data_IF_239227437534
#
_entry.id   IF_239227437534
#
_cell.length_a   1.000
_cell.length_b   1.000
_cell.length_c   1.000
_cell.angle_alpha   90.00
_cell.angle_beta   90.00
_cell.angle_gamma   90.00
#
_symmetry.space_group_name_H-M   'P 1'
#
loop_
_entity.id
_entity.type
_entity.pdbx_description
1 polymer ?
#
# COMPACT_ATOMS: atom_id res chain seq x y z
N UNK A 1 20.79 -1.48 13.64
CA UNK A 1 19.77 -1.33 12.24
C UNK A 1 18.36 -0.55 12.74
N UNK A 2 18.27 0.75 11.36
CA UNK A 2 17.23 1.44 11.10
C UNK A 2 16.10 0.83 10.68
N UNK A 3 15.02 0.70 11.75
CA UNK A 3 13.95 0.22 10.81
C UNK A 3 13.04 1.27 9.84
N UNK A 4 13.05 1.26 8.47
CA UNK A 4 12.07 2.32 7.97
C UNK A 4 11.03 2.40 8.12
N UNK A 5 10.34 3.64 8.11
CA UNK A 5 8.95 3.86 8.82
C UNK A 5 7.65 3.14 7.82
N UNK A 6 7.80 2.71 6.69
CA UNK A 6 7.49 1.78 5.76
C UNK A 6 7.32 0.90 6.06
N UNK A 7 8.52 -0.63 6.68
CA UNK A 7 8.77 -1.15 7.25
C UNK A 7 7.79 -1.56 8.20
N UNK A 8 7.93 -0.34 9.22
CA UNK A 8 7.34 -0.99 10.11
C UNK A 8 5.65 -0.71 10.49
N UNK A 9 5.51 0.30 9.44
CA UNK A 9 3.65 0.35 9.36
C UNK A 9 3.39 -1.25 8.66
N UNK A 10 3.88 -1.57 7.40
CA UNK A 10 3.58 -3.03 7.44
C UNK A 10 3.55 -4.39 8.93
N UNK A 11 4.49 -3.97 9.03
CA UNK A 11 4.69 -5.51 10.11
C UNK A 11 3.81 -4.59 11.24
N UNK A 12 3.04 -3.31 12.05
CA UNK A 12 2.17 -3.50 12.98
C UNK A 12 1.13 -4.62 13.17
N UNK A 13 0.89 -4.94 12.07
CA UNK A 13 -0.50 -6.08 12.68
C UNK A 13 0.50 -7.26 13.35
N UNK A 14 1.17 -7.89 12.57
CA UNK A 14 1.44 -8.89 13.60
C UNK A 14 2.48 -8.79 14.69
N UNK A 15 2.78 -7.36 14.88
CA UNK A 15 2.96 -6.78 16.13
C UNK A 15 2.13 -6.78 16.84
N UNK A 16 1.16 -6.69 16.31
CA UNK A 16 -0.78 -6.07 17.94
C UNK A 16 -1.00 -7.94 17.80
N UNK A 17 -1.06 -8.53 17.11
CA UNK A 17 -1.40 -10.07 17.06
C UNK A 17 -0.22 -10.62 18.12
N UNK A 18 0.91 -10.15 18.08
CA UNK A 18 1.84 -11.19 19.06
C UNK A 18 2.72 -12.34 18.10
N UNK A 19 2.59 -12.20 16.71
CA UNK A 19 2.78 -13.33 15.55
C UNK A 19 4.34 -13.23 15.22
N UNK A 20 4.97 -12.07 16.02
CA UNK A 20 6.34 -11.66 15.71
C UNK A 20 6.96 -12.32 16.61
N UNK A 21 8.72 -12.58 15.45
CA UNK A 21 9.63 -12.71 16.70
C UNK A 21 10.24 -11.98 17.44
N UNK A 22 10.56 -12.22 18.96
CA UNK A 22 11.38 -11.21 19.59
C UNK A 22 12.18 -9.84 19.21
N UNK A 23 13.50 -10.48 18.98
CA UNK A 23 14.08 -9.44 17.56
C UNK A 23 13.11 -8.31 17.05
N UNK A 24 12.52 -8.90 16.46
CA UNK A 24 11.75 -7.90 15.46
C UNK A 24 10.61 -6.91 16.26
N UNK A 25 10.01 -7.62 17.20
CA UNK A 25 9.34 -6.87 18.23
C UNK A 25 9.99 -5.76 18.92
N UNK A 26 10.99 -6.19 19.13
CA UNK A 26 11.98 -5.06 20.13
C UNK A 26 12.29 -4.26 19.23
N UNK A 27 12.42 -4.07 17.70
CA UNK A 27 13.23 -3.11 16.78
C UNK A 27 12.09 -2.36 16.81
N UNK A 28 10.83 -2.88 16.39
CA UNK A 28 9.66 -2.28 16.28
C UNK A 28 9.23 -1.28 17.76
N UNK A 29 9.49 -1.41 18.79
CA UNK A 29 8.88 -0.65 19.87
C UNK A 29 10.07 0.21 19.85
N UNK A 30 11.62 0.25 19.54
CA UNK A 30 12.27 1.05 19.76
C UNK A 30 12.13 1.60 18.56
N UNK A 31 11.99 1.79 17.72
CA UNK A 31 11.36 2.51 16.12
C UNK A 31 9.68 3.28 17.03
N UNK A 32 8.96 2.73 17.44
CA UNK A 32 7.84 3.65 18.27
C UNK A 32 8.07 4.34 19.21
N UNK A 33 9.40 4.19 20.19
CA UNK A 33 9.68 4.98 20.73
C UNK A 33 10.30 6.28 20.02
N UNK A 34 10.98 6.65 18.93
CA UNK A 34 11.35 7.58 18.32
C UNK A 34 10.09 8.21 17.59
N UNK A 35 9.59 7.19 16.34
CA UNK A 35 8.78 7.83 15.52
C UNK A 35 7.30 8.20 15.78
N UNK A 36 6.57 9.56 15.97
CA UNK A 36 5.18 9.95 16.71
C UNK A 36 4.73 9.19 15.65
N UNK A 37 4.63 9.69 14.09
CA UNK A 37 3.75 8.97 13.27
C UNK A 37 3.47 7.80 13.26
N UNK A 38 4.40 6.68 13.20
CA UNK A 38 4.65 5.13 13.46
C UNK A 38 3.34 4.92 14.78
N UNK A 39 3.68 5.88 16.01
CA UNK A 39 2.58 5.27 17.00
C UNK A 39 1.67 5.90 16.53
N UNK A 40 1.24 7.12 15.94
CA UNK A 40 -0.27 7.27 15.81
C UNK A 40 -1.28 6.43 15.02
N UNK A 41 0.06 5.64 14.21
CA UNK A 41 -0.79 4.81 12.77
C UNK A 41 -0.96 3.45 14.17
N UNK A 42 0.27 2.65 14.52
CA UNK A 42 -0.14 1.62 16.01
C UNK A 42 -1.40 2.04 16.21
N UNK A 43 -1.76 3.30 16.76
CA UNK A 43 -2.77 3.22 17.92
C UNK A 43 -4.05 3.23 16.72
N UNK A 44 -4.52 3.41 15.73
CA UNK A 44 -5.77 3.99 14.81
C UNK A 44 -5.41 2.05 14.32
N UNK A 45 -4.51 1.52 14.52
CA UNK A 45 -4.74 -0.12 14.39
C UNK A 45 -5.31 -0.63 15.57
N UNK A 46 -4.84 -0.43 16.56
CA UNK A 46 -5.16 -0.81 18.03
C UNK A 46 -6.66 -0.46 18.20
N UNK A 47 -7.00 0.30 17.72
CA UNK A 47 -8.64 0.89 17.65
C UNK A 47 -9.35 0.58 16.89
N UNK A 48 -9.18 0.07 15.62
CA UNK A 48 -10.06 -0.73 14.35
C UNK A 48 -9.67 -2.02 15.13
N UNK A 49 -8.82 -2.88 15.71
CA UNK A 49 -9.33 -3.91 15.86
C UNK A 49 -10.38 -4.43 17.57
N UNK A 50 -10.36 -3.07 18.04
CA UNK A 50 -10.88 -3.37 19.16
C UNK A 50 -12.90 -3.08 18.81
N UNK A 51 -12.25 -1.98 17.61
CA UNK A 51 -14.03 -1.97 17.64
C UNK A 51 -14.48 -3.41 16.56
N UNK A 52 -13.65 -3.85 15.89
CA UNK A 52 -13.76 -5.40 15.48
C UNK A 52 -14.25 -6.11 16.38
N UNK A 53 -13.73 -6.23 17.21
CA UNK A 53 -13.67 -6.96 18.50
C UNK A 53 -15.11 -7.01 19.15
N UNK A 54 -15.58 -6.01 19.19
CA UNK A 54 -17.03 -5.60 19.94
C UNK A 54 -17.76 -5.73 18.94
N UNK A 55 -17.99 -5.49 17.46
CA UNK A 55 -18.74 -5.62 16.39
C UNK A 55 -18.64 -7.12 16.47
N UNK A 56 -17.75 -8.13 17.40
CA UNK A 56 -18.27 -9.82 17.56
C UNK A 56 -19.42 -10.20 18.47
N UNK A 57 -19.59 -8.83 19.34
CA UNK A 57 -20.91 -9.47 20.11
C UNK A 57 -21.94 -9.59 19.23
N UNK A 58 -23.03 -10.47 19.87
CA UNK A 58 -24.30 -9.81 19.33
C UNK A 58 -25.02 -8.55 19.05
N UNK A 59 -25.00 -8.34 18.12
CA UNK A 59 -25.78 -7.10 18.26
C UNK A 59 -26.95 -6.68 19.09
N UNK A 60 -27.27 -6.23 19.97
CA UNK A 60 -28.51 -6.23 20.64
C UNK A 60 -29.64 -6.30 19.72
N UNK A 61 -30.79 -7.09 20.02
CA UNK A 61 -32.10 -6.56 18.80
C UNK A 61 -32.88 -5.45 19.28
N UNK A 62 -33.12 -5.26 17.98
CA UNK A 62 -33.00 -3.45 17.63
C UNK A 62 -34.72 -3.73 18.59
N UNK A 63 -34.92 -2.58 19.50
CA UNK A 63 -36.09 -2.29 19.96
C UNK A 63 -37.06 -2.55 19.47
N UNK A 64 -38.80 -2.91 19.32
CA UNK A 64 -40.00 -2.75 18.78
C UNK A 64 -40.50 -1.69 17.98
N UNK A 65 -39.82 -0.60 18.76
CA UNK A 65 -40.37 0.42 18.04
C UNK A 65 -38.83 1.69 17.49
N UNK A 66 -37.96 0.25 16.97
CA UNK A 66 -36.92 0.92 16.66
C UNK A 66 -36.87 1.62 14.72
N UNK A 67 -37.96 0.52 13.94
CA UNK A 67 -38.42 1.31 12.83
C UNK A 67 -39.38 2.25 12.82
N UNK A 68 -40.00 2.37 13.64
CA UNK A 68 -40.74 3.31 13.44
C UNK A 68 -40.05 4.56 13.82
N UNK A 69 -39.04 4.68 15.23
CA UNK A 69 -38.49 5.91 15.21
C UNK A 69 -37.38 6.12 13.89
N UNK A 70 -36.75 4.92 13.27
CA UNK A 70 -35.99 5.08 12.03
C UNK A 70 -36.67 5.65 10.78
N UNK A 71 -38.32 5.22 10.41
CA UNK A 71 -39.09 5.90 9.58
C UNK A 71 -39.45 7.23 9.54
N UNK A 72 -39.49 7.86 11.36
CA UNK A 72 -39.75 8.84 11.28
C UNK A 72 -38.65 10.11 10.73
N UNK A 73 -37.92 9.22 11.43
CA UNK A 73 -36.29 9.93 11.29
C UNK A 73 -35.88 10.38 9.18
N UNK A 74 -36.42 9.19 8.99
CA UNK A 74 -36.01 9.35 7.63
C UNK A 74 -36.76 10.40 6.60
N UNK A 75 -38.24 10.51 7.31
CA UNK A 75 -39.56 11.26 7.06
C UNK A 75 -38.98 12.97 7.08
N UNK A 76 -38.48 13.00 8.09
CA UNK A 76 -37.67 14.08 8.79
C UNK A 76 -36.61 14.57 7.95
N UNK A 77 -36.01 13.36 7.10
CA UNK A 77 -34.60 14.00 6.65
C UNK A 77 -35.44 14.75 5.86
N UNK A 78 -34.32 15.99 5.48
CA UNK A 78 -34.84 16.63 4.44
C UNK A 78 -34.61 15.84 2.81
N UNK A 79 -35.07 16.33 1.39
CA UNK A 79 -34.72 15.23 0.90
C UNK A 79 -33.26 15.53 0.19
N UNK A 80 -32.33 14.53 -0.07
CA UNK A 80 -31.16 14.86 -0.30
C UNK A 80 -30.79 16.20 -1.42
N UNK A 81 -30.05 17.40 -1.17
CA UNK A 81 -29.95 18.31 -1.86
C UNK A 81 -29.28 17.80 -3.28
N UNK A 82 -30.40 18.26 -4.63
CA UNK A 82 -30.20 17.54 -5.89
C UNK A 82 -28.15 18.08 -5.72
N UNK A 83 -27.42 17.10 -6.20
CA UNK A 83 -25.88 17.47 -6.29
C UNK A 83 -25.92 18.79 -7.41
N UNK A 84 -25.58 19.91 -7.68
CA UNK A 84 -25.32 20.92 -8.11
C UNK A 84 -25.46 20.30 -9.96
N UNK A 85 -26.29 20.40 -10.79
CA UNK A 85 -26.53 20.34 -12.41
C UNK A 85 -25.36 19.73 -12.94
N UNK A 86 -24.03 20.72 -12.67
CA UNK A 86 -23.10 20.33 -13.13
C UNK A 86 -22.31 18.85 -12.51
N UNK A 87 -22.60 18.77 -10.89
CA UNK A 87 -22.03 17.06 -10.91
C UNK A 87 -22.56 15.98 -11.77
N UNK A 88 -23.94 16.51 -12.08
CA UNK A 88 -24.62 14.88 -12.60
C UNK A 88 -24.25 15.19 -14.27
N UNK A 89 -24.08 15.91 -14.77
CA UNK A 89 -23.72 16.25 -15.97
C UNK A 89 -22.31 15.85 -16.13
N UNK A 90 -21.24 16.04 -15.10
CA UNK A 90 -19.97 15.57 -15.31
C UNK A 90 -19.77 13.97 -14.87
N UNK A 91 -20.54 13.64 -14.06
CA UNK A 91 -21.02 12.12 -13.73
C UNK A 91 -21.28 11.19 -15.05
N UNK A 92 -22.09 11.87 -15.84
CA UNK A 92 -22.80 11.56 -17.27
C UNK A 92 -21.63 11.63 -17.66
N UNK A 93 -21.01 12.36 -18.20
CA UNK A 93 -20.06 12.35 -19.23
C UNK A 93 -18.65 11.52 -18.86
N UNK A 94 -18.70 11.52 -17.93
CA UNK A 94 -17.63 10.74 -16.89
C UNK A 94 -18.00 9.21 -17.56
N UNK A 95 -19.04 8.60 -16.96
CA UNK A 95 -19.54 7.48 -17.38
C UNK A 95 -19.45 7.13 -19.22
N UNK A 96 -19.91 8.66 -19.99
CA UNK A 96 -20.05 7.68 -21.20
C UNK A 96 -18.75 8.33 -22.17
N UNK A 97 -17.61 8.61 -21.41
CA UNK A 97 -16.41 9.04 -21.84
C UNK A 97 -15.06 7.95 -21.26
N UNK A 98 -15.31 7.44 -20.17
CA UNK A 98 -14.89 5.77 -19.64
C UNK A 98 -14.44 5.16 -20.72
N UNK A 99 -15.37 4.15 -21.50
CA UNK A 99 -14.70 3.31 -22.69
C UNK A 99 -13.83 3.48 -23.49
N UNK A 100 -14.15 5.19 -23.88
CA UNK A 100 -13.17 5.47 -24.94
C UNK A 100 -11.84 5.97 -24.59
N UNK A 101 -11.78 6.22 -23.05
CA UNK A 101 -10.42 6.57 -22.63
C UNK A 101 -10.15 5.44 -22.31
N UNK A 102 -10.52 4.36 -21.98
CA UNK A 102 -9.83 3.16 -21.43
C UNK A 102 -9.32 1.75 -23.07
N UNK A 103 -9.74 2.48 -24.32
CA UNK A 103 -9.81 2.03 -25.41
C UNK A 103 -8.22 2.76 -25.65
N UNK A 104 -8.14 4.01 -25.49
CA UNK A 104 -7.33 5.35 -26.04
C UNK A 104 -5.73 4.63 -25.06
N UNK A 105 -6.12 4.96 -23.75
CA UNK A 105 -4.95 3.90 -22.52
C UNK A 105 -4.30 2.60 -23.52
N UNK A 106 -5.30 1.79 -23.97
CA UNK A 106 -4.79 0.08 -24.04
C UNK A 106 -3.85 0.30 -25.70
N UNK A 107 -4.49 1.52 -26.29
CA UNK A 107 -3.77 1.45 -27.65
C UNK A 107 -2.34 2.36 -27.20
N UNK A 108 -2.31 3.23 -26.53
CA UNK A 108 -0.92 4.09 -26.41
C UNK A 108 0.04 3.13 -25.52
N UNK A 109 -0.70 1.96 -24.71
CA UNK A 109 0.46 1.15 -24.07
C UNK A 109 0.78 -0.10 -25.33
N UNK A 110 0.09 -0.75 -25.78
CA UNK A 110 0.26 -1.54 -26.98
C UNK A 110 1.25 -1.03 -27.83
N UNK A 111 1.15 0.45 -28.46
CA UNK A 111 1.92 0.83 -29.34
C UNK A 111 2.92 1.24 -29.08
N UNK A 112 3.57 1.69 -27.61
CA UNK A 112 4.41 1.67 -26.89
C UNK A 112 5.53 0.48 -26.97
N UNK A 113 5.01 -0.27 -26.71
CA UNK A 113 6.15 -1.96 -27.03
C UNK A 113 6.16 -2.03 -28.18
N UNK A 114 5.79 -1.62 -29.41
CA UNK A 114 5.92 -1.70 -30.55
C UNK A 114 7.26 -0.78 -31.01
N UNK A 115 7.25 0.55 -30.67
CA UNK A 115 7.95 1.46 -30.95
C UNK A 115 9.57 1.28 -29.54
N UNK A 116 9.25 0.43 -28.67
CA UNK A 116 10.75 0.54 -27.58
C UNK A 116 11.34 -1.08 -27.80
N UNK A 117 10.77 -2.12 -28.61
CA UNK A 117 11.18 -3.29 -28.81
C UNK A 117 12.26 -3.45 -29.21
N UNK A 118 12.77 -2.43 -30.95
CA UNK A 118 13.87 -2.24 -31.35
C UNK A 118 15.49 -2.04 -30.14
N UNK A 119 15.06 -0.64 -29.45
CA UNK A 119 16.23 -0.41 -28.48
C UNK A 119 16.41 -1.45 -27.03
N UNK A 120 15.21 -2.18 -27.22
CA UNK A 120 15.46 -3.39 -25.88
C UNK A 120 16.41 -4.50 -27.04
N UNK A 121 15.87 -4.59 -28.37
CA UNK A 121 16.63 -5.99 -28.87
C UNK A 121 18.00 -5.56 -29.50
N UNK A 122 18.25 -4.23 -29.25
CA UNK A 122 19.48 -3.69 -29.65
C UNK A 122 20.22 -4.02 -28.23
N UNK A 123 19.79 -3.93 -27.03
CA UNK A 123 20.61 -3.79 -25.77
C UNK A 123 20.60 -5.43 -25.52
N UNK A 124 19.68 -6.28 -26.03
CA UNK A 124 19.81 -7.79 -25.76
C UNK A 124 21.28 -8.44 -26.87
N UNK A 125 21.32 -7.81 -27.82
CA UNK A 125 21.72 -8.30 -29.43
C UNK A 125 23.13 -8.04 -28.70
N UNK A 126 23.67 -7.36 -27.74
CA UNK A 126 24.98 -6.77 -27.23
C UNK A 126 25.66 -7.80 -27.13
N UNK A 127 26.95 -8.20 -27.98
CA UNK A 127 27.29 -10.03 -27.48
C UNK A 127 27.87 -9.54 -26.10
N UNK A 128 27.43 -10.62 -25.44
CA UNK A 128 27.74 -11.10 -24.08
C UNK A 128 29.05 -11.08 -23.51
N UNK A 129 29.85 -10.86 -24.75
CA UNK A 129 31.23 -11.30 -24.79
C UNK A 129 32.16 -9.43 -24.01
N UNK A 130 31.32 -8.42 -24.38
CA UNK A 130 31.98 -7.44 -23.69
C UNK A 130 31.30 -7.10 -22.20
N UNK A 131 30.03 -7.79 -21.08
CA UNK A 131 29.95 -7.85 -20.30
C UNK A 131 31.05 -8.51 -19.85
N UNK A 132 31.82 -9.87 -20.52
CA UNK A 132 32.67 -10.97 -19.50
C UNK A 132 33.91 -10.57 -19.63
N UNK A 133 34.00 -9.40 -19.63
CA UNK A 133 35.66 -8.80 -20.08
C UNK A 133 35.47 -7.89 -19.31
N UNK A 134 35.05 -6.75 -18.59
CA UNK A 134 35.85 -6.67 -17.56
C UNK A 134 36.08 -7.37 -15.94
N UNK A 135 36.71 -7.67 -16.54
CA UNK A 135 37.42 -8.71 -14.45
C UNK A 135 37.97 -7.22 -13.99
N UNK A 136 36.67 -6.56 -13.54
CA UNK A 136 37.01 -5.94 -12.51
C UNK A 136 37.64 -6.81 -10.87
N UNK A 137 38.72 -6.19 -10.43
CA UNK A 137 39.49 -6.97 -9.49
C UNK A 137 38.45 -6.61 -8.17
N UNK A 138 37.53 -6.08 -7.77
CA UNK A 138 36.92 -5.37 -6.63
C UNK A 138 35.35 -6.15 -6.38
N UNK A 139 35.01 -6.82 -7.23
CA UNK A 139 33.93 -8.42 -6.58
C UNK A 139 34.19 -8.89 -5.32
N UNK A 140 35.21 -9.95 -5.74
CA UNK A 140 35.51 -11.04 -5.19
C UNK A 140 35.87 -10.39 -3.47
N UNK A 141 36.84 -9.15 -3.29
CA UNK A 141 36.97 -9.03 -2.15
C UNK A 141 35.66 -8.90 -1.46
N UNK A 142 34.90 -8.03 -1.87
CA UNK A 142 33.46 -7.56 -0.93
C UNK A 142 32.51 -8.56 -0.98
N UNK A 143 33.07 -9.81 -1.39
CA UNK A 143 31.63 -11.05 -1.70
C UNK A 143 32.44 -12.15 -0.49
N UNK A 144 33.86 -11.63 -0.07
CA UNK A 144 34.51 -12.04 0.59
C UNK A 144 34.17 -11.86 2.07
N UNK A 145 34.07 -10.81 2.07
CA UNK A 145 34.00 -9.58 3.12
C UNK A 145 32.58 -9.67 3.50
N UNK A 146 31.47 -10.25 2.63
CA UNK A 146 30.02 -10.43 3.19
C UNK A 146 30.12 -11.76 3.86
N UNK A 147 30.67 -12.72 3.19
CA UNK A 147 30.19 -13.87 3.86
C UNK A 147 31.46 -14.06 5.16
N UNK A 148 32.39 -13.49 5.31
CA UNK A 148 32.99 -13.65 7.11
C UNK A 148 32.85 -12.86 7.72
N UNK A 149 32.04 -11.71 7.67
CA UNK A 149 31.37 -10.76 8.74
C UNK A 149 32.21 -10.19 9.30
N UNK A 150 33.62 -10.12 8.76
CA UNK A 150 35.05 -9.21 9.50
C UNK A 150 34.38 -7.75 9.04
N UNK A 151 33.99 -6.62 9.94
CA UNK A 151 34.06 -5.90 9.84
C UNK A 151 35.46 -5.00 9.51
N UNK A 152 35.37 -4.30 8.76
CA UNK A 152 37.01 -3.12 8.45
C UNK A 152 36.51 -2.24 9.07
N UNK A 153 37.50 -2.08 10.56
CA UNK A 153 37.56 -1.16 11.69
C UNK A 153 38.73 0.01 10.06
N UNK A 154 38.47 1.20 10.47
CA UNK A 154 39.45 2.26 9.40
C UNK A 154 39.48 3.72 10.47
#
# INVERSE_FOLDING_TARGET
MTLHCRQVQKALRAFHDGTMPGECAAAIEAHLGQCAGCRTAARRQALTKLLRAGSRAPAPAPSDFFMTRLRGALQDCPPPQPAPAMAELLVRAGLRLAPAMAAMALIISISSAWFAAPAYNALLAAPAEELLLEDHPLSTDLILAALTGETIER
#
